data_IF_812478571304
#
_entry.id   IF_812478571304
#
_cell.length_a   1.000
_cell.length_b   1.000
_cell.length_c   1.000
_cell.angle_alpha   90.00
_cell.angle_beta   90.00
_cell.angle_gamma   90.00
#
_symmetry.space_group_name_H-M   'P 1'
#
loop_
_entity.id
_entity.type
_entity.pdbx_description
1 polymer ?
#
# COMPACT_ATOMS: atom_id res chain seq x y z
N UNK A 1 4.56 43.12 -13.80
CA UNK A 1 4.22 43.35 -12.37
C UNK A 1 5.19 42.06 -11.75
N UNK A 2 5.84 42.18 -10.51
CA UNK A 2 5.70 41.01 -10.03
C UNK A 2 5.12 40.26 -8.75
N UNK A 3 4.37 39.21 -8.32
CA UNK A 3 3.78 38.49 -7.84
C UNK A 3 4.16 38.92 -6.35
N UNK A 4 3.16 39.44 -5.60
CA UNK A 4 3.23 39.23 -3.94
C UNK A 4 4.59 38.10 -3.78
N UNK A 5 4.26 36.79 -3.96
CA UNK A 5 5.08 36.02 -3.39
C UNK A 5 6.90 36.60 -3.63
N UNK A 6 7.16 37.06 -4.70
CA UNK A 6 8.47 37.35 -5.27
C UNK A 6 8.98 38.61 -4.52
N UNK A 7 7.71 39.37 -4.30
CA UNK A 7 8.35 40.88 -3.67
C UNK A 7 8.41 40.27 -2.11
N UNK A 8 7.84 39.68 -1.42
CA UNK A 8 8.30 39.05 -0.15
C UNK A 8 9.44 38.72 0.04
N UNK A 9 9.64 37.78 -0.59
CA UNK A 9 11.44 36.83 -0.92
C UNK A 9 12.38 38.01 -0.98
N UNK A 10 11.99 38.80 -2.10
CA UNK A 10 13.07 39.78 -2.45
C UNK A 10 13.18 40.80 -0.76
N UNK A 11 12.28 41.09 -0.27
CA UNK A 11 12.28 42.27 0.71
C UNK A 11 12.83 41.92 1.91
N UNK A 12 12.67 40.47 2.15
CA UNK A 12 12.80 39.27 3.31
C UNK A 12 14.50 39.07 3.02
N UNK A 13 14.54 39.05 1.87
CA UNK A 13 16.49 38.90 1.42
C UNK A 13 17.10 39.95 1.42
N UNK A 14 16.50 40.99 2.36
CA UNK A 14 17.27 42.63 1.63
C UNK A 14 17.58 43.38 0.67
N UNK A 15 16.73 42.68 -0.71
CA UNK A 15 17.06 43.49 -1.70
C UNK A 15 17.22 42.15 -3.18
N UNK A 16 17.38 42.89 -4.28
CA UNK A 16 17.29 41.76 -5.21
C UNK A 16 18.41 41.01 -5.58
N UNK A 17 19.86 42.28 -5.25
CA UNK A 17 20.92 41.53 -5.18
C UNK A 17 21.47 40.70 -4.27
N UNK A 18 20.88 40.46 -3.22
CA UNK A 18 21.11 39.63 -1.70
C UNK A 18 20.60 38.01 -2.12
N UNK A 19 19.15 38.45 -2.44
CA UNK A 19 18.43 37.11 -3.08
C UNK A 19 19.63 36.66 -4.15
N UNK A 20 19.87 37.38 -5.14
CA UNK A 20 20.36 36.84 -6.51
C UNK A 20 22.51 36.23 -5.60
N UNK A 21 22.43 36.80 -4.75
CA UNK A 21 23.85 36.03 -4.22
C UNK A 21 23.61 35.51 -3.23
N UNK A 22 22.81 35.10 -2.56
CA UNK A 22 21.94 33.91 -1.96
C UNK A 22 21.88 32.76 -2.67
N UNK A 23 21.32 32.97 -3.77
CA UNK A 23 20.59 31.68 -4.44
C UNK A 23 21.66 31.27 -5.69
N UNK A 24 23.41 31.90 -5.52
CA UNK A 24 24.66 31.83 -6.71
C UNK A 24 24.19 31.94 -7.80
N UNK A 25 22.83 32.82 -8.45
CA UNK A 25 23.18 33.09 -9.99
C UNK A 25 23.22 34.91 -10.17
N UNK A 26 23.05 34.65 -11.30
CA UNK A 26 23.67 36.50 -11.66
C UNK A 26 21.85 37.51 -11.27
N UNK A 27 21.75 38.41 -10.93
CA UNK A 27 21.12 39.62 -10.76
C UNK A 27 20.24 39.85 -11.03
N UNK A 28 20.46 40.15 -12.80
CA UNK A 28 19.79 39.98 -13.84
C UNK A 28 18.78 39.02 -13.91
N UNK A 29 18.86 37.88 -13.59
CA UNK A 29 18.15 36.48 -13.73
C UNK A 29 16.92 36.95 -12.32
N UNK A 30 17.57 37.44 -11.41
CA UNK A 30 16.42 37.60 -10.17
C UNK A 30 15.32 38.50 -11.35
N UNK A 31 15.99 40.03 -11.56
CA UNK A 31 15.43 40.93 -11.90
C UNK A 31 14.55 40.71 -12.80
N UNK A 32 14.60 39.73 -13.75
CA UNK A 32 14.01 39.32 -14.54
C UNK A 32 12.18 38.36 -14.43
N UNK A 33 12.26 37.79 -13.09
CA UNK A 33 11.44 36.75 -12.62
C UNK A 33 10.23 37.90 -12.66
N UNK A 34 8.75 37.20 -12.87
CA UNK A 34 7.65 37.95 -12.69
C UNK A 34 6.85 37.13 -11.52
N UNK A 35 7.70 35.82 -11.35
CA UNK A 35 7.33 34.80 -10.22
C UNK A 35 8.13 33.79 -9.95
N UNK A 36 8.70 33.37 -8.72
CA UNK A 36 9.41 32.85 -8.22
C UNK A 36 9.37 31.39 -9.01
N UNK A 37 10.43 30.90 -10.12
CA UNK A 37 10.27 29.81 -10.47
C UNK A 37 10.42 28.17 -9.87
N UNK A 38 9.29 27.54 -10.42
CA UNK A 38 9.49 26.04 -10.08
C UNK A 38 10.49 25.64 -8.97
N UNK A 39 11.17 25.35 -9.69
CA UNK A 39 12.31 24.75 -9.36
C UNK A 39 13.53 25.45 -8.20
N UNK A 40 12.77 26.62 -8.33
CA UNK A 40 13.97 27.54 -7.20
C UNK A 40 13.37 28.00 -5.90
N UNK A 41 11.82 27.47 -5.92
CA UNK A 41 10.59 27.79 -4.46
C UNK A 41 11.65 27.00 -2.95
N UNK A 42 12.13 26.29 -3.28
CA UNK A 42 12.91 25.60 -2.35
C UNK A 42 13.98 26.24 -1.32
N UNK A 43 14.92 26.46 -2.53
CA UNK A 43 16.10 27.65 -2.46
C UNK A 43 16.08 28.78 -1.69
N UNK A 44 14.78 29.32 -2.19
CA UNK A 44 14.40 30.72 -1.45
C UNK A 44 13.44 30.53 -0.67
N UNK A 45 13.31 29.99 -0.42
CA UNK A 45 12.25 29.56 1.20
C UNK A 45 13.33 29.35 1.75
N UNK A 46 14.62 28.30 1.88
CA UNK A 46 15.39 28.37 2.83
C UNK A 46 16.35 29.68 3.27
N UNK A 47 16.32 30.17 2.30
CA UNK A 47 17.37 31.82 2.21
C UNK A 47 16.48 32.47 3.20
N UNK A 48 14.98 32.87 2.21
CA UNK A 48 14.07 34.25 3.00
C UNK A 48 13.27 33.96 4.69
N UNK A 49 13.71 32.53 4.72
CA UNK A 49 12.91 31.93 5.56
C UNK A 49 10.85 32.15 5.72
N UNK A 50 10.79 32.86 4.30
CA UNK A 50 9.23 33.03 3.78
C UNK A 50 9.05 31.42 2.97
N UNK A 51 7.73 30.83 3.85
CA UNK A 51 7.50 30.01 3.52
C UNK A 51 6.77 29.72 1.98
N UNK A 52 7.25 28.78 1.31
CA UNK A 52 6.56 28.39 0.33
C UNK A 52 4.98 28.59 -0.29
N UNK A 53 4.43 28.08 0.67
CA UNK A 53 3.09 28.46 0.52
C UNK A 53 2.51 30.31 0.22
N UNK A 54 3.49 30.99 0.70
CA UNK A 54 3.18 32.37 0.55
C UNK A 54 4.41 32.86 -1.04
N UNK A 55 5.16 32.13 -0.96
CA UNK A 55 5.59 31.93 -2.27
C UNK A 55 5.54 31.87 -3.39
N UNK A 56 4.76 30.68 -3.83
CA UNK A 56 4.20 30.12 -4.58
C UNK A 56 2.79 29.48 -4.64
N UNK A 57 2.13 29.99 -3.82
CA UNK A 57 0.44 29.53 -3.37
C UNK A 57 -0.34 28.74 -4.69
N UNK A 58 0.28 29.04 -5.87
CA UNK A 58 -0.23 28.46 -7.30
C UNK A 58 0.17 27.01 -7.23
N UNK A 59 1.47 26.67 -6.98
CA UNK A 59 2.12 25.24 -6.99
C UNK A 59 1.58 24.69 -5.50
N UNK A 60 1.73 25.06 -4.33
CA UNK A 60 2.03 24.23 -3.29
C UNK A 60 0.43 24.50 -2.39
N UNK A 61 -0.25 25.27 -2.87
CA UNK A 61 -1.46 25.65 -2.22
C UNK A 61 -1.63 26.20 -0.60
N UNK A 62 -2.81 25.92 0.11
CA UNK A 62 -2.40 26.24 1.30
C UNK A 62 -1.53 25.34 2.09
N UNK A 63 -1.09 25.74 3.73
CA UNK A 63 -0.40 24.78 4.28
C UNK A 63 -1.54 23.40 5.16
N UNK A 64 -2.54 24.44 5.12
CA UNK A 64 -3.85 23.39 5.52
C UNK A 64 -4.39 22.50 4.56
N UNK A 65 -4.89 22.72 3.16
CA UNK A 65 -4.51 21.88 2.31
C UNK A 65 -3.01 20.62 1.82
N UNK A 66 -2.25 20.85 2.26
CA UNK A 66 -0.86 20.10 2.29
C UNK A 66 -1.01 19.21 3.89
N UNK A 67 -1.66 19.54 5.08
CA UNK A 67 -1.69 18.78 5.99
C UNK A 67 -3.30 18.18 6.03
N UNK A 68 -4.00 18.45 5.34
CA UNK A 68 -5.18 17.55 4.95
C UNK A 68 -5.31 16.33 3.87
N UNK A 69 -3.95 17.17 2.83
CA UNK A 69 -4.32 15.97 1.90
C UNK A 69 -2.68 14.52 2.59
N UNK A 70 -1.87 15.30 3.21
CA UNK A 70 -1.33 14.12 3.81
C UNK A 70 -1.86 12.95 5.03
N UNK A 71 -2.83 13.80 6.04
CA UNK A 71 -3.69 13.18 6.95
C UNK A 71 -4.37 11.97 5.79
N UNK A 72 -4.74 12.49 4.89
CA UNK A 72 -6.00 11.71 4.06
C UNK A 72 -5.24 10.99 3.73
N UNK A 73 -4.12 10.52 2.88
CA UNK A 73 -3.00 9.92 2.29
C UNK A 73 -3.09 8.61 3.96
N UNK A 74 -2.59 8.88 4.53
CA UNK A 74 -1.70 8.69 6.39
C UNK A 74 -2.94 7.72 6.56
N UNK A 75 -4.62 8.27 6.04
CA UNK A 75 -5.40 6.99 6.24
C UNK A 75 -6.08 6.28 5.52
N UNK A 76 -5.67 6.47 4.21
CA UNK A 76 -5.24 5.41 3.22
C UNK A 76 -4.91 4.49 3.52
N UNK A 77 -3.63 4.83 4.00
CA UNK A 77 -2.49 3.56 4.02
C UNK A 77 -2.54 3.29 5.34
N UNK A 78 -3.47 3.30 6.58
CA UNK A 78 -3.78 2.72 7.52
C UNK A 78 -4.83 1.61 6.51
N UNK A 79 -5.52 2.13 5.84
CA UNK A 79 -7.13 1.13 5.65
C UNK A 79 -6.25 0.19 4.51
N UNK A 80 -5.60 0.24 3.94
CA UNK A 80 -4.53 -0.61 2.78
C UNK A 80 -3.83 -1.45 3.74
N UNK A 81 -3.43 -1.18 5.05
CA UNK A 81 -2.74 -2.12 6.02
C UNK A 81 -3.47 -2.77 6.69
N UNK A 82 -4.91 -2.25 6.97
CA UNK A 82 -6.05 -2.90 7.62
C UNK A 82 -6.32 -4.05 6.82
N UNK A 83 -6.75 -4.20 5.44
CA UNK A 83 -7.22 -5.10 4.41
C UNK A 83 -6.12 -5.86 3.95
N UNK A 84 -5.03 -5.43 4.08
CA UNK A 84 -3.75 -6.40 4.08
C UNK A 84 -3.49 -7.58 5.60
N UNK A 85 -3.45 -7.00 5.88
CA UNK A 85 -3.60 -7.46 7.26
C UNK A 85 -4.59 -8.59 7.77
N UNK A 86 -5.70 -8.28 7.83
CA UNK A 86 -7.29 -8.93 7.87
C UNK A 86 -7.04 -10.48 6.20
N UNK A 87 -7.07 -9.99 4.82
CA UNK A 87 -6.22 -10.71 4.01
C UNK A 87 -5.23 -12.45 4.68
N UNK A 88 -4.39 -11.47 4.78
CA UNK A 88 -2.81 -12.26 5.81
C UNK A 88 -3.54 -13.37 7.00
N UNK A 89 -3.99 -12.49 7.81
CA UNK A 89 -4.47 -13.58 8.70
C UNK A 89 -5.40 -14.62 8.58
N UNK A 90 -6.46 -14.26 7.51
CA UNK A 90 -7.27 -15.48 7.48
C UNK A 90 -6.93 -16.57 6.55
N UNK A 91 -5.72 -16.10 5.64
CA UNK A 91 -4.98 -17.37 4.53
C UNK A 91 -3.65 -17.63 5.47
N UNK A 92 -3.33 -17.60 6.46
CA UNK A 92 -2.30 -17.99 6.87
C UNK A 92 -2.63 -19.07 7.91
N UNK A 93 -3.82 -19.24 8.90
CA UNK A 93 -4.03 -20.41 9.23
C UNK A 93 -5.06 -19.93 9.49
N UNK A 94 -6.15 -21.49 9.96
CA UNK A 94 -7.73 -21.13 9.86
C UNK A 94 -8.51 -20.43 10.96
N UNK A 95 -9.15 -19.58 10.90
CA UNK A 95 -9.86 -18.53 11.86
C UNK A 95 -10.57 -19.56 12.86
N UNK A 96 -9.93 -18.89 13.98
CA UNK A 96 -11.20 -19.15 15.57
C UNK A 96 -11.87 -18.54 15.74
N UNK A 97 -12.91 -18.99 16.52
CA UNK A 97 -14.18 -18.68 17.29
C UNK A 97 -14.43 -17.00 16.97
N UNK A 98 -12.85 -16.14 18.02
CA UNK A 98 -12.83 -15.01 18.28
C UNK A 98 -12.57 -14.18 16.58
N UNK A 99 -11.64 -14.69 15.74
CA UNK A 99 -11.84 -14.08 15.01
C UNK A 99 -12.87 -14.38 14.30
N UNK A 100 -14.03 -15.01 13.98
CA UNK A 100 -15.08 -15.22 13.25
C UNK A 100 -15.89 -14.52 13.53
N UNK A 101 -15.73 -13.98 15.18
CA UNK A 101 -16.59 -13.30 15.55
C UNK A 101 -16.12 -11.51 15.00
N UNK A 102 -14.73 -11.33 15.07
CA UNK A 102 -14.41 -9.93 14.89
C UNK A 102 -14.51 -9.59 13.24
N UNK A 103 -15.18 -10.76 12.31
CA UNK A 103 -14.56 -10.95 11.11
C UNK A 103 -16.21 -10.36 10.86
N UNK A 104 -17.04 -10.97 11.28
CA UNK A 104 -18.74 -10.86 11.45
C UNK A 104 -18.76 -8.92 11.60
N UNK A 105 -17.95 -8.41 12.16
CA UNK A 105 -18.65 -7.25 12.52
C UNK A 105 -18.34 -6.36 11.49
N UNK A 106 -17.66 -6.78 10.28
CA UNK A 106 -17.10 -5.92 9.45
C UNK A 106 -18.57 -5.45 8.85
N UNK A 107 -18.19 -3.55 8.36
CA UNK A 107 -19.08 -3.10 7.97
C UNK A 107 -18.18 -3.05 6.17
N UNK A 108 -19.73 -2.51 5.48
CA UNK A 108 -19.46 -2.08 4.34
C UNK A 108 -19.94 -1.03 3.92
N UNK A 109 -19.63 -0.11 2.65
CA UNK A 109 -20.73 0.53 1.84
C UNK A 109 -20.63 0.31 0.58
N UNK A 110 -21.33 0.64 -0.36
CA UNK A 110 -21.84 0.87 -1.49
C UNK A 110 -20.60 0.18 -2.48
N UNK A 111 -19.72 0.64 -2.57
CA UNK A 111 -18.18 0.30 -3.24
C UNK A 111 -18.31 -1.21 -3.48
N UNK A 112 -17.80 -1.57 -4.44
CA UNK A 112 -17.49 -3.28 -4.79
C UNK A 112 -16.58 -4.16 -3.28
N UNK A 113 -15.41 -3.07 -3.00
CA UNK A 113 -14.87 -4.00 -1.75
C UNK A 113 -15.71 -3.48 -0.45
N UNK A 114 -16.61 -3.45 0.08
CA UNK A 114 -17.53 -2.87 0.36
C UNK A 114 -18.40 -4.12 0.93
N UNK A 115 -18.98 -4.09 -0.59
CA UNK A 115 -19.90 -4.99 -0.63
C UNK A 115 -19.37 -6.47 -0.37
N UNK A 116 -18.32 -6.64 -0.41
CA UNK A 116 -17.59 -7.83 -0.59
C UNK A 116 -17.41 -7.70 1.15
N UNK A 117 -16.85 -6.89 1.81
CA UNK A 117 -16.83 -7.13 3.06
C UNK A 117 -17.90 -7.74 4.31
N UNK A 118 -19.38 -6.73 3.49
CA UNK A 118 -20.71 -6.94 3.91
C UNK A 118 -20.74 -9.04 4.10
N UNK A 119 -20.30 -9.07 2.32
CA UNK A 119 -20.55 -11.02 2.15
C UNK A 119 -19.48 -11.86 2.86
N UNK A 120 -17.97 -11.21 3.34
CA UNK A 120 -17.09 -11.69 4.01
C UNK A 120 -18.07 -11.85 5.52
N UNK A 121 -18.02 -10.85 6.58
CA UNK A 121 -18.58 -10.74 7.69
C UNK A 121 -20.04 -11.75 7.78
N UNK A 122 -21.29 -11.70 6.98
CA UNK A 122 -21.98 -12.48 6.52
C UNK A 122 -21.88 -13.86 6.84
N UNK A 123 -20.53 -14.14 5.91
CA UNK A 123 -20.20 -15.72 6.22
C UNK A 123 -19.59 -16.04 7.29
N UNK A 124 -19.00 -15.24 8.13
CA UNK A 124 -18.31 -15.11 9.16
C UNK A 124 -18.93 -15.67 10.41
N UNK A 125 -20.48 -14.97 10.03
CA UNK A 125 -21.50 -15.34 10.92
C UNK A 125 -21.97 -16.46 10.53
N UNK A 126 -22.37 -17.09 10.00
CA UNK A 126 -23.13 -17.65 9.12
C UNK A 126 -22.27 -19.37 9.51
N UNK A 127 -20.89 -19.55 9.96
CA UNK A 127 -20.41 -20.96 10.22
C UNK A 127 -19.44 -20.77 11.53
N UNK A 128 -18.75 -21.60 11.71
CA UNK A 128 -18.39 -21.60 13.15
C UNK A 128 -16.77 -22.24 12.88
N UNK A 129 -15.56 -22.73 13.75
CA UNK A 129 -13.93 -22.62 13.90
C UNK A 129 -14.01 -23.86 13.45
N UNK A 130 -15.06 -24.91 13.88
CA UNK A 130 -14.82 -26.63 13.20
C UNK A 130 -15.05 -26.85 11.98
N UNK A 131 -16.32 -26.15 11.46
CA UNK A 131 -16.71 -25.85 9.94
C UNK A 131 -15.52 -25.58 9.15
N UNK A 132 -14.75 -24.17 9.03
CA UNK A 132 -13.70 -23.42 8.70
C UNK A 132 -12.19 -24.08 8.60
N UNK A 133 -12.49 -24.72 10.19
CA UNK A 133 -11.01 -25.55 10.17
C UNK A 133 -10.70 -26.65 9.26
N UNK A 134 -11.73 -27.56 8.77
CA UNK A 134 -12.31 -28.24 7.55
C UNK A 134 -12.03 -27.30 6.68
N UNK A 135 -12.79 -26.81 6.18
CA UNK A 135 -12.73 -26.08 4.73
C UNK A 135 -11.41 -25.74 4.45
N UNK A 136 -10.59 -24.56 5.34
CA UNK A 136 -8.84 -24.44 5.03
C UNK A 136 -8.10 -25.62 4.87
N UNK A 137 -8.58 -26.92 6.01
CA UNK A 137 -7.44 -28.09 5.55
C UNK A 137 -7.45 -28.62 3.88
N UNK A 138 -9.03 -28.58 3.74
CA UNK A 138 -9.47 -29.23 2.46
C UNK A 138 -8.98 -28.43 1.04
N UNK A 139 -8.94 -26.95 1.19
CA UNK A 139 -8.38 -25.79 0.20
C UNK A 139 -6.87 -25.74 0.12
N UNK A 140 -6.26 -25.87 1.69
CA UNK A 140 -5.09 -25.24 1.60
C UNK A 140 -3.43 -26.70 1.64
N UNK A 141 -4.67 -27.38 2.79
CA UNK A 141 -3.23 -28.53 3.12
C UNK A 141 -3.58 -30.22 2.60
N UNK A 142 -5.35 -30.45 2.67
CA UNK A 142 -5.47 -31.63 1.65
C UNK A 142 -4.79 -33.15 2.52
N UNK A 143 -5.20 -34.44 2.00
CA UNK A 143 -4.78 -35.54 2.36
C UNK A 143 -3.55 -35.42 1.38
N UNK A 144 -2.20 -34.62 1.08
CA UNK A 144 -1.47 -34.67 0.15
C UNK A 144 -1.27 -33.56 -0.67
N UNK A 145 -2.16 -32.91 -1.00
CA UNK A 145 -2.12 -31.30 -1.79
C UNK A 145 -3.34 -30.93 -1.46
N UNK A 146 -3.65 -29.46 -1.18
CA UNK A 146 -5.12 -29.08 -0.85
C UNK A 146 -5.35 -28.63 -2.66
N UNK A 147 -6.54 -27.97 -2.69
CA UNK A 147 -7.26 -27.55 -4.02
C UNK A 147 -6.34 -26.55 -4.24
N UNK A 148 -5.80 -25.55 -3.47
CA UNK A 148 -5.16 -24.53 -4.21
C UNK A 148 -3.61 -24.26 -3.27
N UNK A 149 -2.83 -24.12 -3.96
CA UNK A 149 -1.24 -23.81 -3.27
C UNK A 149 -0.87 -22.28 -3.39
N UNK A 150 -1.17 -21.49 -2.34
CA UNK A 150 -1.14 -20.28 -2.63
C UNK A 150 0.01 -19.46 -2.81
N UNK A 151 1.02 -19.92 -3.51
CA UNK A 151 2.37 -19.54 -3.13
C UNK A 151 3.01 -19.42 -4.77
N UNK A 152 3.39 -17.92 -4.90
CA UNK A 152 3.77 -17.33 -6.11
C UNK A 152 4.91 -18.09 -6.95
N UNK A 153 5.37 -19.07 -6.23
CA UNK A 153 6.41 -19.89 -7.23
C UNK A 153 5.51 -20.83 -8.15
N UNK A 154 4.54 -21.31 -7.52
CA UNK A 154 3.40 -22.49 -7.93
C UNK A 154 2.53 -21.32 -8.85
N UNK A 155 1.92 -20.54 -8.71
CA UNK A 155 0.84 -19.82 -10.17
C UNK A 155 1.72 -19.60 -10.80
N UNK A 156 3.51 -18.57 -10.63
CA UNK A 156 3.92 -18.34 -11.90
C UNK A 156 4.92 -19.78 -12.27
N UNK A 157 5.02 -20.66 -12.05
CA UNK A 157 5.77 -21.47 -13.04
C UNK A 157 5.03 -23.23 -12.87
N UNK A 158 4.39 -22.93 -12.01
CA UNK A 158 3.53 -24.68 -11.53
C UNK A 158 4.36 -25.66 -10.89
N UNK A 159 6.04 -25.00 -10.37
CA UNK A 159 6.17 -25.67 -9.12
C UNK A 159 6.64 -24.84 -7.97
N UNK A 160 6.73 -25.50 -6.82
CA UNK A 160 6.86 -24.84 -5.82
C UNK A 160 8.88 -24.54 -5.25
N UNK A 161 9.33 -23.23 -4.53
CA UNK A 161 10.66 -23.39 -4.32
C UNK A 161 11.20 -22.80 -5.47
N UNK A 162 11.08 -22.44 -6.76
CA UNK A 162 11.53 -21.90 -8.08
C UNK A 162 11.95 -20.41 -7.61
N UNK A 163 12.25 -19.79 -8.88
CA UNK A 163 12.97 -18.46 -9.22
C UNK A 163 12.18 -17.63 -8.15
N UNK A 164 10.40 -17.03 -8.26
CA UNK A 164 10.03 -16.40 -7.39
C UNK A 164 10.17 -16.05 -6.00
N UNK A 165 10.45 -17.69 -5.56
CA UNK A 165 10.52 -17.84 -3.51
C UNK A 165 12.60 -16.98 -3.78
N UNK A 166 12.90 -16.81 -4.78
CA UNK A 166 13.91 -16.13 -4.17
C UNK A 166 14.51 -14.54 -4.70
N UNK A 167 13.76 -14.18 -5.37
CA UNK A 167 13.70 -12.93 -5.74
C UNK A 167 12.81 -12.32 -4.35
N UNK A 168 11.70 -12.64 -3.81
CA UNK A 168 11.32 -12.49 -3.27
C UNK A 168 12.13 -11.97 -1.68
N UNK A 169 12.86 -13.30 -1.53
CA UNK A 169 14.03 -13.56 -0.22
C UNK A 169 15.25 -12.04 -0.58
N UNK A 170 15.67 -11.85 -2.08
CA UNK A 170 16.16 -10.60 -2.17
C UNK A 170 15.61 -9.67 -1.82
N UNK A 171 14.41 -9.45 -2.33
CA UNK A 171 13.79 -7.71 -2.07
C UNK A 171 13.62 -7.95 -0.81
N UNK A 172 13.13 -8.91 0.24
CA UNK A 172 13.14 -8.48 1.97
C UNK A 172 14.69 -8.34 2.36
N UNK A 173 15.47 -8.85 2.44
CA UNK A 173 16.51 -8.87 2.79
C UNK A 173 16.93 -7.00 2.32
N UNK A 174 16.50 -7.04 0.73
CA UNK A 174 16.94 -5.63 0.64
C UNK A 174 16.06 -4.28 1.55
N UNK A 175 15.36 -4.80 1.82
CA UNK A 175 13.87 -4.18 2.49
C UNK A 175 14.46 -4.33 4.78
N UNK A 176 15.04 -4.91 4.64
CA UNK A 176 15.91 -5.44 6.07
C UNK A 176 14.70 -6.05 6.84
N UNK A 177 14.14 -6.71 6.20
CA UNK A 177 12.80 -7.29 6.81
C UNK A 177 12.98 -8.87 6.86
N UNK A 178 13.20 -9.38 8.11
CA UNK A 178 13.60 -10.28 8.04
C UNK A 178 12.29 -11.37 8.86
N UNK A 179 11.87 -12.92 9.19
CA UNK A 179 11.25 -13.34 9.25
C UNK A 179 11.10 -13.58 11.20
N UNK A 180 9.85 -13.45 11.60
CA UNK A 180 9.71 -13.54 12.96
C UNK A 180 9.31 -15.24 12.98
N UNK A 181 10.33 -15.99 13.94
CA UNK A 181 9.57 -17.12 14.80
C UNK A 181 10.21 -18.45 13.56
N UNK A 182 9.56 -19.39 13.68
CA UNK A 182 9.79 -20.95 13.41
C UNK A 182 8.79 -21.41 12.30
N UNK A 183 8.25 -20.60 11.09
CA UNK A 183 7.09 -20.49 10.21
C UNK A 183 7.79 -21.35 9.62
N UNK A 184 7.08 -22.51 8.84
CA UNK A 184 8.07 -23.36 7.82
C UNK A 184 7.45 -22.94 6.35
N UNK A 185 6.52 -21.96 6.10
CA UNK A 185 6.26 -21.78 4.96
C UNK A 185 7.19 -21.12 4.29
N UNK A 186 7.49 -21.17 2.74
CA UNK A 186 8.17 -20.45 1.97
C UNK A 186 7.44 -18.82 1.88
N UNK A 187 8.59 -18.00 1.97
CA UNK A 187 7.71 -16.72 1.78
C UNK A 187 7.36 -15.97 0.26
N UNK A 188 7.00 -16.89 -0.50
CA UNK A 188 6.30 -16.45 -1.76
C UNK A 188 4.71 -16.83 -1.41
N UNK A 189 4.51 -17.19 -0.25
CA UNK A 189 3.06 -17.80 0.52
C UNK A 189 2.51 -16.55 0.57
N UNK A 190 1.37 -16.47 -0.21
CA UNK A 190 -0.07 -15.00 -0.24
C UNK A 190 0.48 -14.39 1.45
N UNK A 191 -0.08 -15.04 2.37
CA UNK A 191 -0.26 -14.74 3.43
C UNK A 191 1.26 -14.22 3.85
N UNK A 192 1.94 -14.36 3.83
CA UNK A 192 3.43 -14.29 4.13
C UNK A 192 3.65 -12.52 3.64
N UNK A 193 3.04 -12.19 2.03
CA UNK A 193 2.94 -11.10 0.67
C UNK A 193 2.32 -10.23 1.27
N UNK A 194 0.81 -10.44 2.08
CA UNK A 194 0.07 -9.62 2.28
C UNK A 194 0.71 -8.67 3.79
N UNK A 195 1.31 -9.59 4.56
CA UNK A 195 1.83 -9.47 5.65
C UNK A 195 2.87 -8.39 5.33
N UNK A 196 3.65 -8.56 4.73
CA UNK A 196 4.86 -7.76 3.92
C UNK A 196 3.98 -6.37 3.52
N UNK A 197 3.24 -6.55 2.79
CA UNK A 197 2.43 -4.85 2.37
C UNK A 197 1.82 -4.77 3.66
N UNK A 198 0.93 -5.15 4.56
CA UNK A 198 0.36 -4.73 5.42
C UNK A 198 1.46 -3.56 6.28
N UNK A 199 2.64 -4.31 6.76
CA UNK A 199 3.91 -3.42 6.97
C UNK A 199 4.49 -2.17 6.72
N UNK A 200 4.78 -2.34 5.06
CA UNK A 200 5.27 -1.58 4.42
C UNK A 200 4.21 -0.77 4.11
N UNK A 201 2.63 -0.63 4.09
CA UNK A 201 1.80 0.77 4.04
C UNK A 201 1.69 0.98 5.75
N UNK A 202 1.56 0.45 6.48
CA UNK A 202 1.67 0.88 7.82
C UNK A 202 2.89 1.98 8.34
N UNK A 203 3.50 1.73 6.97
CA UNK A 203 5.31 2.57 7.64
C UNK A 203 6.26 1.83 8.90
N UNK A 204 5.96 0.10 9.10
CA UNK A 204 6.74 -0.27 9.92
C UNK A 204 8.00 -0.63 9.55
N UNK A 205 8.37 -0.70 8.10
CA UNK A 205 9.38 -0.69 7.30
C UNK A 205 9.70 0.84 6.93
N UNK A 206 11.24 1.25 7.34
CA UNK A 206 11.50 2.69 6.28
C UNK A 206 11.54 2.47 4.96
N UNK A 207 10.61 2.41 4.21
CA UNK A 207 10.09 2.46 2.86
C UNK A 207 9.39 3.29 2.11
N UNK A 208 9.83 3.91 0.58
CA UNK A 208 9.08 4.80 0.50
C UNK A 208 8.13 4.19 -0.39
N UNK A 209 6.74 5.11 -1.22
CA UNK A 209 5.89 4.36 -1.77
C UNK A 209 6.28 3.56 -3.03
N UNK A 210 7.18 4.23 -3.66
CA UNK A 210 8.03 3.48 -4.73
C UNK A 210 8.22 1.87 -4.77
N UNK A 211 8.67 2.23 -3.19
CA UNK A 211 9.04 0.56 -3.13
C UNK A 211 8.00 -0.50 -2.76
N UNK A 212 6.96 -0.08 -2.17
CA UNK A 212 5.74 -0.48 -1.90
C UNK A 212 5.44 -0.66 -3.09
N UNK A 213 5.09 -0.07 -4.17
CA UNK A 213 4.91 -0.28 -5.38
C UNK A 213 5.21 -1.28 -6.09
N UNK A 214 6.75 -1.36 -6.34
CA UNK A 214 7.90 -2.43 -6.60
C UNK A 214 7.59 -3.38 -6.10
N UNK A 215 6.99 -3.96 -5.09
CA UNK A 215 7.15 -4.95 -4.44
C UNK A 215 5.59 -5.49 -4.95
N UNK A 216 4.57 -4.82 -4.82
CA UNK A 216 3.40 -4.73 -5.45
C UNK A 216 3.08 -5.68 -6.60
N UNK A 217 3.96 -4.84 -7.30
CA UNK A 217 3.85 -5.02 -8.67
C UNK A 217 4.77 -6.37 -9.39
N UNK A 218 5.89 -6.82 -8.29
CA UNK A 218 7.21 -8.16 -8.60
C UNK A 218 6.58 -8.85 -8.66
N UNK A 219 5.53 -9.05 -6.80
CA UNK A 219 5.53 -10.02 -5.91
C UNK A 219 3.84 -10.49 -5.81
N UNK A 220 3.19 -9.73 -6.05
CA UNK A 220 1.17 -9.54 -5.53
C UNK A 220 0.56 -9.96 -6.99
N UNK A 221 0.99 -8.51 -8.30
CA UNK A 221 0.33 -8.34 -8.97
C UNK A 221 0.25 -9.35 -10.79
N UNK A 222 1.12 -10.29 -10.34
CA UNK A 222 1.18 -10.99 -11.19
C UNK A 222 0.18 -12.27 -11.10
N UNK A 223 -0.28 -12.24 -10.12
CA UNK A 223 -0.54 -13.80 -9.90
C UNK A 223 -2.09 -14.10 -9.05
N UNK A 224 -2.08 -12.65 -7.63
CA UNK A 224 -2.97 -12.39 -6.07
C UNK A 224 -3.88 -12.23 -6.34
N UNK A 225 -4.77 -11.90 -7.87
CA UNK A 225 -5.88 -11.65 -8.40
C UNK A 225 -6.31 -13.21 -8.79
N UNK A 226 -5.16 -13.64 -9.35
CA UNK A 226 -6.17 -14.74 -9.88
C UNK A 226 -5.79 -15.91 -9.10
N UNK A 227 -5.16 -15.99 -7.78
CA UNK A 227 -5.63 -16.79 -6.96
C UNK A 227 -6.80 -17.03 -6.08
N UNK A 228 -6.95 -15.75 -6.17
CA UNK A 228 -8.54 -14.79 -5.27
C UNK A 228 -9.55 -15.37 -5.96
N UNK A 229 -9.40 -15.44 -7.34
CA UNK A 229 -10.49 -15.69 -8.47
C UNK A 229 -10.57 -17.72 -7.75
N UNK A 230 -9.65 -17.77 -8.02
CA UNK A 230 -9.49 -19.45 -7.76
C UNK A 230 -10.18 -20.22 -6.65
N UNK A 231 -10.29 -19.39 -5.89
CA UNK A 231 -10.25 -19.33 -4.33
C UNK A 231 -11.79 -19.11 -4.50
N UNK A 232 -12.50 -18.11 -4.92
CA UNK A 232 -13.35 -17.95 -5.00
C UNK A 232 -14.12 -19.01 -5.36
N UNK A 233 -13.83 -19.58 -6.99
CA UNK A 233 -14.81 -20.81 -7.40
C UNK A 233 -14.02 -22.17 -7.30
N UNK A 234 -13.80 -22.18 -5.79
CA UNK A 234 -13.39 -23.86 -5.26
C UNK A 234 -14.15 -24.08 -5.07
N UNK A 235 -13.99 -25.60 -5.11
CA UNK A 235 -15.64 -26.44 -4.67
C UNK A 235 -15.64 -26.86 -3.42
N UNK A 236 -14.91 -26.90 -2.37
CA UNK A 236 -14.86 -26.99 -1.46
C UNK A 236 -15.14 -25.34 -0.44
N UNK A 237 -14.62 -24.36 -1.17
CA UNK A 237 -14.96 -22.73 -0.83
C UNK A 237 -16.46 -22.40 -0.48
N UNK A 238 -16.39 -22.17 1.30
CA UNK A 238 -17.88 -21.45 1.84
C UNK A 238 -17.34 -20.39 2.28
N UNK A 239 -17.01 -20.05 3.62
CA UNK A 239 -16.52 -19.27 3.81
C UNK A 239 -15.02 -18.39 3.09
N UNK A 240 -14.42 -19.79 2.60
CA UNK A 240 -13.49 -19.25 1.91
C UNK A 240 -13.87 -18.19 0.89
N UNK A 241 -14.93 -18.95 0.28
CA UNK A 241 -15.71 -18.08 -1.30
C UNK A 241 -15.68 -16.69 -0.90
N UNK A 242 -15.89 -16.09 0.19
CA UNK A 242 -16.13 -14.93 0.35
C UNK A 242 -14.80 -13.95 0.63
N UNK A 243 -13.63 -14.51 1.27
CA UNK A 243 -12.06 -14.33 1.56
C UNK A 243 -11.95 -14.05 -0.52
N UNK A 244 -12.10 -14.87 -0.74
CA UNK A 244 -11.90 -14.85 -2.43
C UNK A 244 -12.12 -13.69 -3.04
N UNK A 245 -14.03 -13.37 -3.08
CA UNK A 245 -14.64 -12.44 -3.45
C UNK A 245 -13.40 -10.75 -3.08
N UNK A 246 -13.42 -11.07 -1.85
CA UNK A 246 -12.77 -9.86 -1.07
C UNK A 246 -11.43 -9.35 -1.44
N UNK A 247 -10.37 -10.66 -1.52
CA UNK A 247 -9.11 -10.43 -1.72
C UNK A 247 -8.86 -10.20 -3.51
N UNK A 248 -9.87 -10.06 -4.16
CA UNK A 248 -9.91 -10.20 -5.46
C UNK A 248 -10.05 -8.76 -5.80
N UNK A 249 -10.87 -8.06 -5.40
CA UNK A 249 -11.79 -6.60 -5.47
C UNK A 249 -10.53 -6.30 -5.03
N UNK A 250 -9.73 -6.31 -3.66
CA UNK A 250 -8.81 -5.32 -3.19
C UNK A 250 -7.40 -5.60 -4.34
N UNK A 251 -7.04 -6.91 -4.41
CA UNK A 251 -6.05 -6.64 -5.18
C UNK A 251 -6.14 -6.06 -7.13
N UNK A 252 -7.26 -6.06 -7.35
CA UNK A 252 -7.67 -5.09 -8.66
C UNK A 252 -7.33 -3.74 -8.08
N UNK A 253 -7.89 -2.98 -7.12
CA UNK A 253 -7.76 -1.90 -6.69
C UNK A 253 -6.60 -1.43 -6.19
N UNK A 254 -5.69 -2.54 -5.95
CA UNK A 254 -4.29 -1.89 -5.35
C UNK A 254 -3.48 -1.86 -6.89
N UNK A 255 -3.72 -2.39 -7.23
CA UNK A 255 -3.25 -2.66 -8.90
C UNK A 255 -3.53 -1.31 -9.78
N UNK A 256 -4.79 -0.50 -9.92
CA UNK A 256 -5.12 0.82 -10.26
C UNK A 256 -4.22 1.36 -9.42
N UNK A 257 -3.94 1.65 -8.16
CA UNK A 257 -3.77 2.87 -7.29
C UNK A 257 -2.21 2.45 -7.38
N UNK A 258 -1.59 1.85 -7.57
CA UNK A 258 -0.19 1.68 -7.88
C UNK A 258 0.50 2.28 -9.26
N UNK A 259 -1.04 2.50 -10.29
CA UNK A 259 -0.63 2.27 -11.64
C UNK A 259 -0.65 4.20 -11.84
N UNK A 260 -1.36 4.46 -10.95
CA UNK A 260 -1.88 5.86 -11.25
C UNK A 260 -1.15 6.98 -10.22
N UNK A 261 -0.07 6.22 -9.46
CA UNK A 261 0.79 6.96 -8.46
C UNK A 261 2.10 6.92 -9.34
#
# INVERSE_FOLDING_TARGET
MRDAGLELAIKAAGGVGSLARGLGIAQPSVSAWARIPAERVLAVEALTQVDRFVLRPDLYGSPEDQATSKADVDEIDRLRAAEYGLLSLLLGKAPDADTLKRVATLKGDGSDLGMAHVELASAAAATDDRAVSKEFFDLFIGLGRGELLPYASYYLTGFLHERPLARVREDLRALGIERAGTSREPEDHIAILLEVMAGLARGDFEAEFAEQASFFERHLKPWAARMFADLEMSQSARFYRAVGRAGRVFMELESEAFTLS
#
